data_IF_233744843484
#
_entry.id   IF_233744843484
#
_cell.length_a   1.000
_cell.length_b   1.000
_cell.length_c   1.000
_cell.angle_alpha   90.00
_cell.angle_beta   90.00
_cell.angle_gamma   90.00
#
_symmetry.space_group_name_H-M   'P 1'
#
loop_
_entity.id
_entity.type
_entity.pdbx_description
1 polymer ?
#
# COMPACT_ATOMS: atom_id res chain seq x y z
N UNK A 1 6.15 -2.49 10.27
CA UNK A 1 4.33 -2.34 10.02
C UNK A 1 4.14 -1.96 8.33
N UNK A 2 4.40 -0.37 8.13
CA UNK A 2 4.24 -0.20 6.75
C UNK A 2 4.24 -0.87 6.00
N UNK A 3 5.38 -1.78 5.53
CA UNK A 3 5.92 -2.38 4.79
C UNK A 3 5.30 -3.76 4.39
N UNK A 4 4.60 -4.15 5.66
CA UNK A 4 3.42 -5.42 5.56
C UNK A 4 2.46 -5.02 5.50
N UNK A 5 2.37 -4.39 5.31
CA UNK A 5 0.55 -3.57 5.02
C UNK A 5 0.63 -3.24 3.66
N UNK A 6 1.81 -2.78 3.33
CA UNK A 6 2.14 -2.33 1.58
C UNK A 6 1.95 -3.13 0.99
N UNK A 7 2.58 -4.92 1.31
CA UNK A 7 2.68 -6.04 0.78
C UNK A 7 1.14 -6.23 0.27
N UNK A 8 0.61 -6.34 2.00
CA UNK A 8 -0.51 -7.12 1.88
C UNK A 8 -1.84 -6.23 0.86
N UNK A 9 -2.03 -5.16 1.23
CA UNK A 9 -2.67 -3.87 0.04
C UNK A 9 -2.36 -4.31 -1.47
N UNK A 10 -1.14 -4.30 -1.78
CA UNK A 10 -0.77 -4.72 -2.60
C UNK A 10 -1.30 -6.25 -3.66
N UNK A 11 -0.95 -6.87 -2.95
CA UNK A 11 -1.34 -8.83 -3.39
C UNK A 11 -2.75 -8.60 -3.19
N UNK A 12 -3.43 -7.83 -2.57
CA UNK A 12 -5.11 -7.78 -2.24
C UNK A 12 -5.57 -7.20 -3.66
N UNK A 13 -5.03 -6.20 -4.01
CA UNK A 13 -5.79 -5.38 -4.97
C UNK A 13 -5.15 -6.30 -6.74
N UNK A 14 -3.96 -6.71 -6.27
CA UNK A 14 -3.86 -7.32 -7.48
C UNK A 14 -4.64 -8.68 -7.65
N UNK A 15 -5.02 -9.06 -6.72
CA UNK A 15 -6.52 -10.40 -6.74
C UNK A 15 -7.56 -9.87 -7.41
N UNK A 16 -7.94 -8.76 -7.02
CA UNK A 16 -8.98 -7.82 -7.17
C UNK A 16 -9.18 -7.41 -8.72
N UNK A 17 -7.85 -6.67 -8.75
CA UNK A 17 -7.74 -6.88 -10.49
C UNK A 17 -7.95 -7.64 -11.38
N UNK A 18 -7.64 -9.11 -11.13
CA UNK A 18 -7.74 -10.17 -12.32
C UNK A 18 -8.94 -11.21 -11.89
N UNK A 19 -9.80 -10.47 -10.76
CA UNK A 19 -11.27 -11.35 -10.83
C UNK A 19 -12.14 -10.62 -11.12
N UNK A 20 -12.89 -10.91 -12.44
CA UNK A 20 -14.26 -10.88 -13.04
C UNK A 20 -14.86 -10.65 -11.44
N UNK A 21 -15.53 -9.31 -11.64
CA UNK A 21 -17.09 -8.77 -10.56
C UNK A 21 -16.29 -9.08 -9.35
N UNK A 22 -17.12 -9.17 -7.84
CA UNK A 22 -16.41 -9.00 -6.65
C UNK A 22 -16.51 -9.85 -6.30
N UNK A 23 -15.13 -9.70 -5.28
CA UNK A 23 -14.36 -11.14 -4.60
C UNK A 23 -14.83 -11.00 -2.76
N UNK A 24 -14.96 -11.88 -2.21
CA UNK A 24 -15.72 -12.12 -0.46
C UNK A 24 -14.42 -11.57 0.14
N UNK A 25 -14.27 -11.14 0.91
CA UNK A 25 -13.07 -10.65 2.16
C UNK A 25 -12.35 -12.44 2.61
N UNK A 26 -13.00 -13.08 2.65
CA UNK A 26 -13.00 -14.00 3.23
C UNK A 26 -11.87 -15.21 1.98
N UNK A 27 -12.62 -14.91 0.93
CA UNK A 27 -11.26 -15.16 -0.36
C UNK A 27 -10.37 -14.61 -0.36
N UNK A 28 -10.21 -13.34 -0.50
CA UNK A 28 -9.08 -12.72 0.07
C UNK A 28 -7.96 -13.28 0.78
N UNK A 29 -8.66 -13.29 2.15
CA UNK A 29 -8.09 -13.38 3.18
C UNK A 29 -7.39 -15.44 3.26
N UNK A 30 -8.02 -15.74 2.64
CA UNK A 30 -7.42 -17.59 2.03
C UNK A 30 -6.33 -17.11 1.27
N UNK A 31 -6.09 -16.25 -0.28
CA UNK A 31 -5.35 -16.10 -0.59
C UNK A 31 -3.99 -15.37 -0.09
N UNK A 32 -3.97 -14.52 0.57
CA UNK A 32 -3.52 -13.71 1.26
C UNK A 32 -2.51 -13.89 2.55
N UNK A 33 -3.46 -15.52 2.81
CA UNK A 33 -2.83 -16.37 4.51
C UNK A 33 -2.98 -15.03 5.53
N UNK A 34 -4.08 -15.06 5.57
CA UNK A 34 -4.35 -13.64 6.79
C UNK A 34 -5.82 -13.71 7.30
N UNK A 35 -5.91 -13.19 8.76
CA UNK A 35 -7.59 -13.15 9.09
C UNK A 35 -8.37 -12.78 8.05
N UNK A 36 -9.50 -12.62 8.21
CA UNK A 36 -10.37 -11.61 7.45
C UNK A 36 -10.82 -10.47 7.86
N UNK A 37 -10.81 -10.73 9.12
CA UNK A 37 -11.06 -9.31 9.92
C UNK A 37 -10.28 -8.26 9.46
N UNK A 38 -8.99 -8.82 9.46
CA UNK A 38 -7.63 -7.93 8.72
C UNK A 38 -7.92 -7.48 7.22
N UNK A 39 -8.05 -8.21 6.71
CA UNK A 39 -8.78 -8.19 5.21
C UNK A 39 -9.21 -6.51 5.09
N UNK A 40 -11.23 -6.90 5.84
CA UNK A 40 -11.79 -6.08 5.79
C UNK A 40 -11.34 -4.69 6.22
N UNK A 41 -10.86 -4.65 7.23
CA UNK A 41 -10.16 -3.27 8.08
C UNK A 41 -9.19 -2.57 7.02
N UNK A 42 -8.31 -3.31 6.06
CA UNK A 42 -7.61 -2.63 5.07
C UNK A 42 -8.54 -2.36 3.94
N UNK A 43 -9.44 -3.18 3.25
CA UNK A 43 -10.17 -2.60 2.19
C UNK A 43 -11.28 -1.42 2.56
N UNK A 44 -11.62 -1.39 3.97
CA UNK A 44 -12.14 0.03 4.54
C UNK A 44 -11.15 1.36 4.25
N UNK A 45 -10.07 1.08 4.59
CA UNK A 45 -9.08 1.69 4.42
C UNK A 45 -8.82 2.56 3.19
N UNK A 46 -8.99 1.34 2.15
CA UNK A 46 -8.49 1.69 0.82
C UNK A 46 -9.78 2.30 0.06
N UNK A 47 -10.75 1.70 0.36
CA UNK A 47 -12.13 2.21 0.41
C UNK A 47 -12.21 3.90 0.44
N UNK A 48 -11.95 4.14 1.41
CA UNK A 48 -11.64 5.60 1.88
C UNK A 48 -11.10 6.29 0.80
N UNK A 49 -10.37 5.98 0.33
CA UNK A 49 -9.22 6.42 -0.26
C UNK A 49 -9.71 6.57 -1.88
N UNK A 50 -10.94 5.25 -1.79
CA UNK A 50 -11.30 5.63 -3.25
C UNK A 50 -10.67 4.80 -4.49
N UNK A 51 -9.80 4.03 -3.99
CA UNK A 51 -9.25 2.24 -4.51
C UNK A 51 -9.90 1.07 -4.55
N UNK A 52 -10.73 1.12 -3.73
CA UNK A 52 -11.68 -0.32 -3.66
C UNK A 52 -13.70 0.18 -3.61
N UNK A 53 -14.31 -0.48 -3.87
CA UNK A 53 -15.79 -0.75 -3.61
C UNK A 53 -16.11 -1.82 -3.14
N UNK A 54 -17.16 -0.96 -2.10
CA UNK A 54 -17.94 -2.55 -1.57
C UNK A 54 -19.44 -2.82 -1.88
N UNK A 55 -19.35 -3.95 -2.60
CA UNK A 55 -20.38 -4.39 -2.68
C UNK A 55 -21.96 -5.12 -2.45
N UNK A 56 -22.68 -4.85 -2.04
CA UNK A 56 -23.77 -5.44 -1.03
C UNK A 56 -24.35 -6.35 -1.84
N UNK A 57 -24.83 -7.33 -1.99
CA UNK A 57 -25.81 -8.01 -1.59
C UNK A 57 -25.69 -9.55 -1.95
N UNK A 58 -26.21 -10.81 -2.47
CA UNK A 58 -25.69 -12.39 -2.50
C UNK A 58 -24.23 -12.65 -2.59
N UNK A 59 -23.90 -11.61 -4.29
CA UNK A 59 -22.54 -11.81 -4.86
C UNK A 59 -22.03 -10.75 -4.67
N UNK A 60 -21.95 -10.12 -3.09
CA UNK A 60 -21.47 -9.13 -2.75
C UNK A 60 -20.33 -9.36 -2.50
N UNK A 61 -19.25 -8.65 -2.29
CA UNK A 61 -17.77 -8.42 -1.60
C UNK A 61 -16.93 -7.33 -1.82
N UNK A 62 -16.13 -7.11 -2.49
CA UNK A 62 -15.17 -6.06 -2.77
C UNK A 62 -14.54 -6.20 -4.02
N UNK A 63 -14.35 -4.81 -5.29
CA UNK A 63 -14.10 -4.56 -6.90
C UNK A 63 -12.89 -3.62 -6.89
N UNK A 64 -12.42 -3.16 -7.62
CA UNK A 64 -11.59 -2.37 -7.91
C UNK A 64 -12.53 -1.05 -8.41
N UNK A 65 -12.36 0.17 -7.37
CA UNK A 65 -13.25 1.42 -8.13
C UNK A 65 -12.75 2.31 -9.30
N UNK A 66 -11.56 1.94 -9.64
CA UNK A 66 -10.82 2.56 -10.65
C UNK A 66 -10.24 1.02 -11.18
N UNK A 67 -10.24 1.38 -12.67
CA UNK A 67 -9.01 0.42 -13.72
C UNK A 67 -7.57 0.05 -13.39
N UNK A 68 -6.93 -0.51 -13.09
CA UNK A 68 -5.58 -0.82 -12.53
C UNK A 68 -4.56 -0.37 -13.15
N UNK A 69 -4.88 0.40 -14.31
CA UNK A 69 -4.16 1.52 -15.36
C UNK A 69 -3.85 2.74 -14.33
N UNK A 70 -4.79 3.01 -13.74
CA UNK A 70 -5.05 4.55 -13.11
C UNK A 70 -4.76 4.31 -11.51
N UNK A 71 -4.27 3.50 -10.64
CA UNK A 71 -4.18 3.30 -10.03
C UNK A 71 -2.48 3.02 -9.98
N UNK A 72 -1.86 3.95 -9.20
CA UNK A 72 -0.36 4.22 -8.59
C UNK A 72 0.13 3.04 -7.65
N UNK A 73 1.29 3.10 -7.52
CA UNK A 73 1.95 2.15 -6.10
C UNK A 73 1.60 3.08 -5.06
N UNK A 74 1.85 4.45 -5.22
CA UNK A 74 1.86 6.05 -4.59
C UNK A 74 0.52 6.17 -4.00
N UNK A 75 -0.67 5.77 -4.83
CA UNK A 75 -1.84 6.19 -3.90
C UNK A 75 -2.16 4.45 -3.13
N UNK A 76 -1.63 3.88 -3.40
CA UNK A 76 -1.58 2.36 -2.38
C UNK A 76 -1.15 3.05 -1.19
N UNK A 77 0.65 3.65 -1.32
CA UNK A 77 1.10 3.73 -0.17
C UNK A 77 0.51 4.59 1.08
N UNK A 78 0.10 5.59 0.03
CA UNK A 78 -0.36 6.62 0.83
C UNK A 78 -1.92 6.43 0.95
N UNK A 79 -2.58 5.51 0.87
CA UNK A 79 -3.85 4.95 1.47
C UNK A 79 -3.52 4.52 2.77
N UNK A 80 -2.59 4.06 3.08
CA UNK A 80 -2.11 2.64 4.01
C UNK A 80 -1.16 2.96 4.86
N UNK A 81 -0.22 3.99 4.62
CA UNK A 81 0.49 4.83 6.09
C UNK A 81 0.00 6.24 6.00
N UNK A 82 0.38 6.29 7.52
CA UNK A 82 0.52 7.99 7.90
C UNK A 82 1.91 8.31 8.55
N UNK A 83 2.42 7.01 8.38
CA UNK A 83 3.81 7.70 8.92
C UNK A 83 5.19 7.96 7.91
N UNK A 84 5.55 8.65 8.89
CA UNK A 84 7.14 9.00 7.44
C UNK A 84 7.69 7.21 7.51
N UNK A 85 8.69 7.25 6.48
CA UNK A 85 9.59 6.25 6.13
C UNK A 85 10.30 5.85 7.28
N UNK A 86 11.10 6.97 7.52
CA UNK A 86 12.12 6.85 8.67
C UNK A 86 11.09 7.75 10.06
N UNK A 87 11.51 7.24 11.44
CA UNK A 87 10.64 8.02 12.18
C UNK A 87 12.10 9.31 12.24
N UNK A 88 11.07 10.14 12.93
CA UNK A 88 11.44 11.56 13.31
C UNK A 88 12.99 11.10 14.45
N UNK A 89 13.99 12.01 14.54
CA UNK A 89 15.15 12.35 15.24
C UNK A 89 15.05 12.68 16.62
N UNK A 90 15.03 11.74 17.60
CA UNK A 90 14.65 12.05 19.21
C UNK A 90 16.18 13.14 19.48
N UNK A 91 15.77 14.23 20.05
CA UNK A 91 16.60 15.16 20.25
C UNK A 91 17.45 14.48 21.56
N UNK A 92 19.07 14.49 21.47
CA UNK A 92 19.50 13.68 22.71
C UNK A 92 19.99 14.41 24.01
N UNK A 93 20.52 15.67 23.85
CA UNK A 93 20.55 16.82 24.73
C UNK A 93 20.42 18.12 24.27
N UNK A 94 20.04 18.78 25.17
CA UNK A 94 19.67 20.20 24.88
C UNK A 94 21.00 21.45 25.14
N UNK A 95 22.19 20.27 25.86
CA UNK A 95 22.98 21.30 25.78
C UNK A 95 24.21 21.11 24.64
N UNK A 96 23.59 20.02 23.75
CA UNK A 96 24.64 19.41 22.84
C UNK A 96 24.77 20.73 21.87
N UNK A 97 25.04 21.31 21.31
CA UNK A 97 25.05 21.88 19.70
C UNK A 97 25.04 21.15 18.68
N UNK A 98 25.60 20.15 18.74
CA UNK A 98 25.40 18.72 17.30
C UNK A 98 24.43 18.59 17.46
N UNK A 99 23.85 18.22 18.71
CA UNK A 99 22.08 17.48 18.78
C UNK A 99 21.18 18.69 18.40
N UNK A 100 21.39 19.84 18.95
CA UNK A 100 20.14 20.50 18.05
C UNK A 100 20.47 20.77 16.77
N UNK A 101 21.73 20.61 15.68
CA UNK A 101 22.10 20.55 13.97
C UNK A 101 21.42 19.62 13.85
N UNK A 102 21.62 18.33 13.90
CA UNK A 102 21.64 17.03 13.83
C UNK A 102 19.90 16.93 13.05
N UNK A 103 19.10 17.20 14.06
CA UNK A 103 17.73 16.99 13.96
C UNK A 103 17.38 17.44 13.05
N UNK A 104 17.17 18.50 11.92
CA UNK A 104 16.88 19.47 11.34
C UNK A 104 17.83 19.11 9.97
N UNK A 105 18.95 18.63 9.91
CA UNK A 105 20.16 18.13 8.79
C UNK A 105 19.56 16.24 8.72
N UNK A 106 19.05 15.46 9.58
CA UNK A 106 18.09 14.36 9.30
C UNK A 106 16.84 14.40 9.20
N UNK A 107 16.08 15.44 9.27
CA UNK A 107 14.64 15.74 8.33
C UNK A 107 14.99 16.08 7.32
N UNK A 108 15.53 17.13 7.05
CA UNK A 108 16.02 17.53 5.27
C UNK A 108 16.71 15.98 4.27
N UNK A 109 17.18 15.30 4.63
CA UNK A 109 17.56 13.83 4.49
C UNK A 109 16.60 12.95 3.90
N UNK A 110 15.92 12.61 5.58
CA UNK A 110 14.98 12.16 5.23
C UNK A 110 13.56 12.27 4.20
N UNK A 111 13.43 13.99 4.35
CA UNK A 111 12.33 14.36 3.65
C UNK A 111 12.45 14.39 2.26
N UNK A 112 13.99 14.60 1.77
CA UNK A 112 14.28 14.06 0.16
C UNK A 112 14.13 12.57 -0.09
N UNK A 113 15.13 11.95 1.13
CA UNK A 113 14.66 10.46 0.45
C UNK A 113 13.27 9.97 0.15
N UNK A 114 12.28 10.58 1.13
CA UNK A 114 10.77 10.17 1.00
C UNK A 114 10.10 10.33 0.01
N UNK A 115 10.42 11.70 -0.70
CA UNK A 115 10.18 12.48 -1.74
C UNK A 115 10.43 11.51 -3.43
N UNK A 116 11.39 10.84 -3.07
CA UNK A 116 11.98 10.36 -3.88
C UNK A 116 11.44 8.42 -4.48
N UNK A 117 11.12 8.15 -3.06
CA UNK A 117 10.83 6.84 -2.98
C UNK A 117 9.07 7.20 -3.30
N UNK A 118 8.51 8.18 -3.17
CA UNK A 118 6.91 8.09 -3.52
C UNK A 118 7.05 8.71 -4.90
N UNK A 119 8.08 9.27 -5.61
CA UNK A 119 8.32 9.51 -7.05
C UNK A 119 8.37 8.25 -7.51
N UNK A 120 8.81 7.34 -7.15
CA UNK A 120 9.38 6.31 -7.76
C UNK A 120 8.17 5.08 -7.62
N UNK A 121 7.35 5.25 -6.63
CA UNK A 121 5.83 4.92 -6.80
C UNK A 121 4.95 5.25 -7.60
N UNK A 122 4.77 6.86 -7.83
CA UNK A 122 4.35 7.42 -8.62
C UNK A 122 4.38 7.10 -10.21
N UNK A 123 5.62 6.30 -10.45
CA UNK A 123 5.94 5.84 -12.13
C UNK A 123 5.11 4.06 -12.62
N UNK A 124 4.51 3.57 -11.33
CA UNK A 124 4.54 2.69 -11.52
C UNK A 124 2.81 2.46 -10.77
N UNK A 125 1.92 1.59 -11.81
CA UNK A 125 0.64 1.53 -11.86
C UNK A 125 0.35 0.05 -11.06
N UNK A 126 -0.60 -0.30 -10.82
CA UNK A 126 -1.43 -1.55 -10.26
C UNK A 126 -0.75 -2.33 -11.40
N UNK A 127 -1.22 -2.17 -12.83
CA UNK A 127 -1.62 -2.93 -13.68
C UNK A 127 -0.23 -3.29 -14.20
N UNK A 128 1.01 -2.63 -14.05
CA UNK A 128 2.42 -2.73 -14.36
C UNK A 128 2.62 -3.78 -13.33
N UNK A 129 1.98 -4.08 -12.27
CA UNK A 129 2.65 -4.98 -10.89
C UNK A 129 2.21 -6.09 -11.16
N UNK A 130 0.60 -6.01 -11.65
CA UNK A 130 0.01 -7.28 -11.91
C UNK A 130 0.89 -8.03 -13.43
N UNK A 131 0.93 -7.27 -14.12
CA UNK A 131 1.18 -7.92 -15.28
C UNK A 131 2.43 -8.69 -14.91
N UNK A 132 3.84 -8.12 -14.63
CA UNK A 132 5.18 -8.59 -13.62
C UNK A 132 4.49 -9.78 -13.13
N UNK A 133 3.99 -9.80 -12.04
CA UNK A 133 3.69 -11.32 -11.58
C UNK A 133 3.27 -12.01 -12.54
N UNK A 134 1.99 -12.17 -13.61
CA UNK A 134 1.64 -12.59 -14.51
C UNK A 134 2.76 -13.38 -15.07
N UNK A 135 3.79 -12.67 -15.85
CA UNK A 135 5.29 -12.72 -16.35
C UNK A 135 6.51 -14.44 -15.39
N UNK A 136 5.95 -14.16 -14.20
CA UNK A 136 6.51 -14.63 -13.10
C UNK A 136 6.07 -15.89 -12.81
N UNK A 137 4.50 -15.78 -13.24
CA UNK A 137 3.59 -17.30 -12.59
C UNK A 137 4.16 -18.22 -13.73
N UNK A 138 4.20 -17.74 -14.81
CA UNK A 138 4.59 -18.59 -16.24
C UNK A 138 5.51 -19.68 -15.79
N UNK A 139 6.67 -19.24 -14.84
CA UNK A 139 7.99 -19.95 -14.40
C UNK A 139 7.19 -21.10 -13.36
N UNK A 140 5.88 -21.00 -13.01
CA UNK A 140 5.78 -21.84 -12.22
C UNK A 140 4.93 -23.68 -12.92
N UNK A 141 4.55 -23.59 -13.75
CA UNK A 141 3.95 -24.33 -14.84
C UNK A 141 5.55 -24.92 -15.59
#
# INVERSE_FOLDING_TARGET
MARRQFALALHTLILLARTPGSTTSKSLAGSVNTHSSGVRRMLATLGQAGLVDAVEGRDGGYRLAQPPDMITLKDIYCAITHEPLIASHRPASPHCPISAAVGPAISAIVADAEARFQDALERRTLADVADSVDGTATWLH
#
